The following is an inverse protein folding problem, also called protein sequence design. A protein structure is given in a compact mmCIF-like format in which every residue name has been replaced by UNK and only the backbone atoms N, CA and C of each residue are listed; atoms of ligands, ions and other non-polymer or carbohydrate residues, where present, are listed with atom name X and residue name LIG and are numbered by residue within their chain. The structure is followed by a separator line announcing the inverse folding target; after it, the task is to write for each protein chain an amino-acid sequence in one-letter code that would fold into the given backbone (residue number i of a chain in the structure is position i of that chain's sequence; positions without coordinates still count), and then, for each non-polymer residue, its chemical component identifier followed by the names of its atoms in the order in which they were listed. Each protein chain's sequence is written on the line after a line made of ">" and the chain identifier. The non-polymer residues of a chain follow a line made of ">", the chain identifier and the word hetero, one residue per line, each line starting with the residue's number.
data_IF_343367149365
#
_entry.id   IF_343367149365
#
_cell.length_a   1.000
_cell.length_b   1.000
_cell.length_c   1.000
_cell.angle_alpha   90.00
_cell.angle_beta   90.00
_cell.angle_gamma   90.00
#
_symmetry.space_group_name_H-M   'P 1'
#
loop_
_entity.id
_entity.type
_entity.pdbx_description
1 polymer ?
#
# COMPACT_ATOMS: atom_id res chain seq x y z
N UNK A 1 -51.48 13.09 -22.26
CA UNK A 1 -50.19 13.85 -21.70
C UNK A 1 -50.75 14.79 -20.66
N UNK A 2 -50.19 14.60 -19.22
CA UNK A 2 -50.81 15.72 -18.37
C UNK A 2 -49.95 17.12 -18.96
N UNK A 3 -50.14 18.27 -19.14
CA UNK A 3 -49.57 19.63 -19.50
C UNK A 3 -49.13 19.78 -18.61
N UNK A 4 -47.11 20.24 -18.82
CA UNK A 4 -47.01 20.74 -17.72
C UNK A 4 -47.22 22.54 -17.60
N UNK A 5 -47.11 23.09 -16.89
CA UNK A 5 -47.86 24.93 -16.81
C UNK A 5 -46.38 25.19 -17.33
N UNK A 6 -46.72 26.23 -18.09
CA UNK A 6 -45.43 27.23 -18.74
C UNK A 6 -44.68 27.71 -17.40
N UNK A 7 -43.46 27.90 -17.95
CA UNK A 7 -42.57 28.31 -16.80
C UNK A 7 -41.95 26.83 -15.81
N UNK A 8 -42.25 25.56 -15.90
CA UNK A 8 -41.60 24.44 -15.38
C UNK A 8 -40.52 24.56 -15.86
N UNK A 9 -39.37 24.42 -14.68
CA UNK A 9 -37.98 24.11 -14.47
C UNK A 9 -37.94 22.91 -14.31
N UNK A 10 -37.10 22.05 -14.94
CA UNK A 10 -36.61 20.67 -15.34
C UNK A 10 -35.03 20.74 -14.32
N UNK A 11 -35.11 19.93 -13.21
CA UNK A 11 -33.64 19.57 -12.14
C UNK A 11 -33.12 18.12 -12.41
N UNK A 12 -32.13 17.96 -12.89
CA UNK A 12 -31.33 17.03 -12.48
C UNK A 12 -30.85 17.09 -11.43
N UNK A 13 -31.11 16.20 -10.42
CA UNK A 13 -30.45 15.72 -9.19
C UNK A 13 -29.32 15.60 -9.20
N UNK A 14 -28.13 15.91 -9.01
CA UNK A 14 -26.88 15.77 -8.85
C UNK A 14 -26.29 14.21 -8.16
N UNK A 15 -25.63 13.58 -8.13
CA UNK A 15 -25.35 12.24 -7.65
C UNK A 15 -26.16 11.02 -7.79
N UNK A 16 -25.95 10.27 -7.30
CA UNK A 16 -26.57 8.36 -7.52
C UNK A 16 -27.56 8.68 -6.32
N UNK A 17 -28.85 8.17 -6.94
CA UNK A 17 -29.99 7.85 -6.10
C UNK A 17 -30.10 6.79 -6.03
N UNK A 18 -30.80 6.09 -4.91
CA UNK A 18 -31.17 5.15 -4.73
C UNK A 18 -32.76 4.95 -4.94
N UNK A 19 -32.45 4.07 -6.37
CA UNK A 19 -34.28 3.87 -6.95
C UNK A 19 -35.57 3.24 -6.49
N UNK A 20 -34.66 2.54 -4.47
CA UNK A 20 -35.63 2.17 -4.33
C UNK A 20 -36.42 2.93 -3.52
N UNK A 21 -36.70 4.67 -3.51
CA UNK A 21 -37.29 5.37 -3.03
C UNK A 21 -38.38 5.90 -3.49
N UNK A 22 -39.94 5.63 -3.35
CA UNK A 22 -40.73 6.34 -3.28
C UNK A 22 -40.90 7.65 -3.10
N UNK A 23 -41.78 7.89 -2.90
CA UNK A 23 -42.16 9.69 -3.33
C UNK A 23 -41.59 10.42 -1.61
N UNK A 24 -42.04 9.86 -0.62
CA UNK A 24 -41.67 10.97 0.32
C UNK A 24 -39.63 10.99 0.34
N UNK A 25 -39.33 9.62 -0.33
CA UNK A 25 -37.78 9.31 -0.17
C UNK A 25 -37.31 10.41 -1.01
N UNK A 26 -37.91 10.94 -2.54
CA UNK A 26 -37.41 11.42 -3.20
C UNK A 26 -37.93 12.77 -3.09
N UNK A 27 -38.95 13.11 -2.22
CA UNK A 27 -39.30 14.55 -2.03
C UNK A 27 -38.12 15.25 -0.62
N UNK A 28 -37.97 14.47 -0.08
CA UNK A 28 -36.86 14.67 0.57
C UNK A 28 -35.69 15.10 0.71
N UNK A 29 -35.28 14.02 -0.93
CA UNK A 29 -34.67 14.25 -1.55
C UNK A 29 -34.00 16.08 -2.22
N UNK A 30 -35.44 16.17 -2.90
CA UNK A 30 -35.10 17.53 -3.25
C UNK A 30 -35.18 18.59 -2.20
N UNK A 31 -35.39 18.46 -1.33
CA UNK A 31 -35.46 19.32 -0.18
C UNK A 31 -34.18 19.36 0.27
N UNK A 32 -33.45 18.00 0.86
CA UNK A 32 -31.97 18.00 1.42
C UNK A 32 -30.98 18.12 0.39
N UNK A 33 -31.13 18.35 -1.35
CA UNK A 33 -30.14 18.05 -2.26
C UNK A 33 -30.11 19.41 -2.90
N UNK A 34 -31.01 19.92 -3.06
CA UNK A 34 -31.31 20.75 -3.97
C UNK A 34 -32.15 22.27 -3.28
N UNK A 35 -32.19 22.15 -1.92
CA UNK A 35 -32.83 23.06 -1.41
C UNK A 35 -34.23 23.43 -1.83
N UNK A 36 -34.99 22.96 -2.49
CA UNK A 36 -36.09 23.20 -3.03
C UNK A 36 -36.88 22.72 -2.76
N UNK A 37 -38.41 23.03 -3.00
CA UNK A 37 -39.68 22.33 -2.84
C UNK A 37 -40.30 21.71 -3.67
N UNK A 38 -40.29 20.54 -3.06
CA UNK A 38 -40.88 19.37 -4.02
C UNK A 38 -42.32 19.85 -4.22
N UNK A 39 -43.43 20.47 -4.09
CA UNK A 39 -44.64 20.62 -4.45
C UNK A 39 -44.57 22.02 -5.11
N UNK A 40 -43.47 22.53 -6.18
CA UNK A 40 -43.55 23.81 -6.42
C UNK A 40 -44.03 23.59 -7.84
N UNK A 41 -44.05 22.36 -7.98
CA UNK A 41 -44.65 22.13 -9.60
C UNK A 41 -43.66 21.68 -10.82
N UNK A 42 -42.18 22.22 -10.59
CA UNK A 42 -40.89 21.53 -11.44
C UNK A 42 -40.96 20.22 -11.43
N UNK A 43 -40.13 19.69 -12.09
CA UNK A 43 -39.79 18.67 -12.54
C UNK A 43 -38.47 18.29 -12.05
N UNK A 44 -38.36 16.84 -11.15
CA UNK A 44 -37.08 16.93 -10.50
C UNK A 44 -37.02 15.21 -11.16
N UNK A 45 -35.71 14.98 -11.99
CA UNK A 45 -34.85 13.76 -12.40
C UNK A 45 -34.38 13.21 -12.04
N UNK A 46 -34.20 11.86 -11.15
CA UNK A 46 -32.89 11.30 -10.44
C UNK A 46 -32.64 10.15 -11.10
N UNK A 47 -31.78 9.70 -11.22
CA UNK A 47 -31.07 8.60 -11.47
C UNK A 47 -30.23 7.63 -10.43
N UNK A 48 -30.45 6.10 -10.86
CA UNK A 48 -29.60 5.33 -10.41
C UNK A 48 -28.06 5.18 -11.00
N UNK A 49 -27.42 4.32 -9.62
CA UNK A 49 -26.43 3.70 -10.08
C UNK A 49 -25.70 2.94 -11.08
N UNK A 50 -26.93 2.48 -12.02
CA UNK A 50 -26.35 1.72 -13.16
C UNK A 50 -26.83 2.36 -14.47
N UNK A 51 -27.34 3.42 -14.59
CA UNK A 51 -27.66 4.42 -15.47
C UNK A 51 -29.40 3.87 -16.30
N UNK A 52 -29.50 2.56 -15.77
CA UNK A 52 -30.20 1.88 -16.61
C UNK A 52 -32.11 2.04 -15.92
N UNK A 53 -32.32 3.37 -15.09
CA UNK A 53 -33.49 3.65 -14.75
C UNK A 53 -33.43 5.22 -14.06
N UNK A 54 -34.61 5.98 -14.63
CA UNK A 54 -34.68 7.27 -14.04
C UNK A 54 -36.22 7.34 -13.40
N UNK A 55 -36.32 8.25 -12.32
CA UNK A 55 -37.42 8.42 -12.16
C UNK A 55 -37.81 10.62 -12.09
N UNK A 56 -38.76 10.52 -12.32
CA UNK A 56 -39.40 11.84 -12.63
C UNK A 56 -39.99 12.12 -11.31
N UNK A 57 -40.08 12.85 -10.35
CA UNK A 57 -41.33 13.84 -9.41
C UNK A 57 -41.37 14.95 -9.78
N UNK A 58 -42.69 14.95 -9.76
CA UNK A 58 -43.38 16.42 -9.78
C UNK A 58 -44.88 16.43 -8.81
N UNK A 59 -44.92 17.63 -8.59
CA UNK A 59 -46.55 18.38 -8.27
C UNK A 59 -47.29 18.73 -9.20
N UNK A 60 -48.82 18.12 -9.07
CA UNK A 60 -49.86 18.55 -9.46
C UNK A 60 -50.93 19.03 -9.11
N UNK A 61 -51.50 19.72 -9.00
CA UNK A 61 -52.65 20.59 -7.88
C UNK A 61 -53.87 19.21 -6.97
N UNK A 62 -53.70 18.57 -7.29
CA UNK A 62 -53.98 17.32 -6.34
C UNK A 62 -53.33 16.36 -5.49
N UNK A 63 -52.05 16.81 -6.13
CA UNK A 63 -50.89 15.66 -5.23
C UNK A 63 -49.42 15.33 -5.88
N UNK A 64 -48.50 14.00 -5.53
CA UNK A 64 -47.64 14.29 -6.22
C UNK A 64 -47.33 13.05 -7.11
N UNK A 65 -46.71 13.28 -8.55
CA UNK A 65 -46.62 12.10 -9.16
C UNK A 65 -45.23 11.37 -9.50
N UNK A 66 -45.27 10.50 -9.60
CA UNK A 66 -43.90 9.95 -9.42
C UNK A 66 -44.39 8.85 -11.21
N UNK A 67 -42.94 9.30 -12.17
CA UNK A 67 -42.99 8.55 -13.66
C UNK A 67 -41.21 7.95 -12.66
N UNK A 68 -41.19 6.44 -13.39
CA UNK A 68 -40.40 5.28 -13.60
C UNK A 68 -40.00 4.91 -14.93
N UNK A 69 -38.77 5.64 -15.51
CA UNK A 69 -38.41 5.08 -17.04
C UNK A 69 -37.49 3.93 -16.98
N UNK A 70 -37.12 2.75 -17.24
CA UNK A 70 -36.15 1.72 -17.68
C UNK A 70 -35.72 2.38 -19.40
N UNK A 71 -34.02 2.88 -19.33
CA UNK A 71 -34.06 2.72 -20.55
C UNK A 71 -33.13 1.32 -21.06
N UNK A 72 -33.65 1.27 -22.01
CA UNK A 72 -32.26 0.50 -23.16
C UNK A 72 -30.88 0.06 -23.27
N UNK A 73 -30.74 1.68 -23.49
CA UNK A 73 -29.15 1.71 -23.54
C UNK A 73 -29.02 2.93 -23.04
N UNK A 74 -27.90 2.40 -21.78
CA UNK A 74 -27.31 2.90 -20.40
C UNK A 74 -25.93 3.32 -21.05
N UNK A 75 -25.79 4.00 -22.47
CA UNK A 75 -24.63 3.64 -22.63
C UNK A 75 -23.29 4.62 -23.57
N UNK A 76 -24.23 6.05 -23.39
CA UNK A 76 -23.92 7.55 -24.53
C UNK A 76 -22.57 7.98 -23.89
N UNK A 77 -22.11 7.88 -22.82
CA UNK A 77 -21.25 8.81 -22.18
C UNK A 77 -19.76 7.79 -21.62
N UNK A 78 -20.01 7.05 -20.60
CA UNK A 78 -19.08 6.08 -20.16
C UNK A 78 -17.67 5.39 -21.05
N UNK A 79 -17.73 5.07 -21.95
CA UNK A 79 -17.11 4.05 -22.93
C UNK A 79 -16.40 5.07 -23.36
N UNK A 80 -16.06 6.15 -23.78
CA UNK A 80 -15.23 7.52 -24.08
C UNK A 80 -14.71 8.20 -22.81
N UNK A 81 -15.21 8.08 -21.57
CA UNK A 81 -14.74 8.18 -20.15
C UNK A 81 -13.53 7.57 -19.97
N UNK A 82 -14.33 6.08 -20.05
CA UNK A 82 -12.87 5.14 -19.70
C UNK A 82 -11.74 5.53 -20.67
N UNK A 83 -12.06 5.11 -22.22
CA UNK A 83 -10.79 5.40 -23.58
C UNK A 83 -9.96 6.57 -22.55
N UNK A 84 -10.74 7.35 -22.36
CA UNK A 84 -9.81 8.86 -21.93
C UNK A 84 -9.17 8.39 -20.37
N UNK A 85 -9.74 8.03 -19.83
CA UNK A 85 -8.98 7.44 -18.21
C UNK A 85 -7.60 6.57 -18.81
N UNK A 86 -8.45 5.82 -19.72
CA UNK A 86 -6.83 5.10 -19.66
C UNK A 86 -5.83 5.37 -20.70
N UNK A 87 -6.44 6.20 -21.93
CA UNK A 87 -4.81 7.22 -22.83
C UNK A 87 -3.95 8.12 -21.45
N UNK A 88 -4.72 8.84 -20.88
CA UNK A 88 -4.16 9.11 -19.14
C UNK A 88 -3.31 8.55 -18.28
N UNK A 89 -3.33 7.37 -18.20
CA UNK A 89 -3.04 6.73 -17.12
C UNK A 89 -1.79 6.07 -17.83
N UNK A 90 -1.97 5.66 -19.12
CA UNK A 90 -0.75 5.54 -20.03
C UNK A 90 0.43 6.81 -20.60
N UNK A 91 0.06 7.81 -20.56
CA UNK A 91 0.78 9.14 -20.76
C UNK A 91 1.35 9.33 -19.36
N UNK A 92 0.74 9.13 -18.16
CA UNK A 92 1.51 9.29 -16.94
C UNK A 92 2.91 8.09 -16.68
N UNK A 93 1.94 7.36 -17.07
CA UNK A 93 3.19 6.26 -17.01
C UNK A 93 4.09 6.50 -18.16
N UNK A 94 4.37 6.79 -18.97
CA UNK A 94 5.37 6.94 -19.75
C UNK A 94 6.00 8.58 -19.62
N UNK A 95 5.09 9.31 -18.27
CA UNK A 95 5.97 10.44 -18.09
C UNK A 95 6.90 9.42 -16.91
N UNK A 96 6.42 9.17 -16.36
CA UNK A 96 6.95 8.70 -14.87
C UNK A 96 8.48 7.66 -15.93
N UNK A 97 8.65 7.30 -16.81
CA UNK A 97 9.50 6.16 -16.97
C UNK A 97 10.60 7.40 -17.46
N UNK A 98 10.37 8.35 -18.33
CA UNK A 98 10.98 9.49 -18.63
C UNK A 98 11.48 10.03 -17.57
N UNK A 99 10.92 10.68 -16.23
CA UNK A 99 11.20 11.36 -14.78
C UNK A 99 12.64 9.86 -14.77
N UNK A 100 11.84 8.89 -14.56
CA UNK A 100 13.72 8.13 -14.12
C UNK A 100 14.31 7.70 -14.33
N UNK A 101 14.35 8.04 -16.09
CA UNK A 101 15.60 7.88 -16.99
C UNK A 101 16.19 9.26 -16.66
N UNK A 102 15.85 10.56 -16.80
CA UNK A 102 16.56 11.63 -16.85
C UNK A 102 16.95 11.67 -15.29
N UNK A 103 16.48 11.56 -14.49
CA UNK A 103 16.66 10.85 -12.59
C UNK A 103 18.38 10.15 -12.94
N UNK A 104 17.99 8.97 -13.66
CA UNK A 104 19.54 8.60 -13.49
C UNK A 104 20.13 8.73 -14.57
N UNK A 105 20.15 9.69 -15.52
CA UNK A 105 21.08 10.75 -16.81
C UNK A 105 21.45 11.53 -15.23
N UNK A 106 20.86 12.27 -14.62
CA UNK A 106 21.39 13.37 -13.88
C UNK A 106 22.57 12.94 -12.77
N UNK A 107 21.96 11.95 -11.97
CA UNK A 107 23.04 11.23 -11.07
C UNK A 107 24.22 10.47 -11.99
N UNK A 108 23.81 9.54 -13.08
CA UNK A 108 25.32 9.49 -13.65
C UNK A 108 26.25 11.04 -13.84
N UNK A 109 25.77 11.88 -14.86
CA UNK A 109 26.54 12.95 -15.06
C UNK A 109 26.99 14.16 -13.32
N UNK A 110 26.15 13.72 -12.59
CA UNK A 110 26.90 14.12 -11.46
C UNK A 110 27.93 13.73 -10.70
N UNK A 111 27.77 12.05 -11.14
CA UNK A 111 29.10 11.09 -10.74
C UNK A 111 30.25 11.73 -11.29
N UNK A 112 30.25 11.45 -13.32
CA UNK A 112 31.47 11.60 -13.53
C UNK A 112 31.85 13.59 -13.64
N UNK A 113 31.20 14.07 -12.67
CA UNK A 113 31.09 15.42 -12.36
C UNK A 113 31.91 16.12 -10.85
N UNK A 114 32.23 14.53 -10.31
CA UNK A 114 33.28 15.03 -8.91
C UNK A 114 34.79 14.63 -9.49
N UNK A 115 34.77 16.00 -9.94
CA UNK A 115 36.78 15.93 -10.42
C UNK A 115 36.80 17.01 -10.58
N UNK A 116 36.06 18.28 -11.74
CA UNK A 116 36.17 19.43 -12.04
C UNK A 116 35.17 20.13 -12.17
N UNK A 117 35.09 21.52 -11.76
CA UNK A 117 33.94 22.66 -12.07
C UNK A 117 33.64 23.23 -13.36
N UNK A 118 32.99 22.38 -13.97
CA UNK A 118 33.10 22.83 -15.51
C UNK A 118 31.52 24.12 -14.88
N UNK A 119 31.87 25.16 -15.65
CA UNK A 119 31.01 25.93 -15.36
C UNK A 119 29.08 25.65 -16.42
N UNK A 120 30.34 25.32 -17.90
CA UNK A 120 29.25 24.57 -18.39
C UNK A 120 27.87 23.94 -17.97
N UNK A 121 28.36 23.03 -16.83
CA UNK A 121 27.61 22.15 -16.22
C UNK A 121 26.21 22.81 -15.39
N UNK A 122 26.82 23.94 -14.26
CA UNK A 122 26.42 24.75 -13.81
C UNK A 122 25.47 25.46 -14.31
N UNK A 123 25.40 25.60 -15.79
CA UNK A 123 24.62 26.53 -15.93
C UNK A 123 23.59 25.57 -16.84
N UNK A 124 23.96 24.21 -16.91
CA UNK A 124 23.00 23.32 -17.54
C UNK A 124 21.76 23.06 -16.78
N UNK A 125 22.27 22.46 -15.02
CA UNK A 125 21.82 22.56 -13.51
C UNK A 125 20.84 23.31 -13.47
N UNK A 126 21.33 24.65 -13.99
CA UNK A 126 20.33 25.74 -13.03
C UNK A 126 18.99 26.00 -14.51
N UNK A 127 19.33 25.75 -15.43
CA UNK A 127 18.49 25.69 -16.83
C UNK A 127 17.26 24.02 -16.67
N UNK A 128 17.92 23.01 -16.12
CA UNK A 128 16.91 21.89 -16.23
C UNK A 128 16.30 22.34 -14.43
N UNK A 129 16.60 22.54 -13.12
CA UNK A 129 16.06 23.09 -12.26
C UNK A 129 15.06 23.90 -12.72
N UNK A 130 15.25 25.03 -13.24
CA UNK A 130 13.96 25.95 -14.04
C UNK A 130 12.67 25.13 -14.24
N UNK A 131 13.26 24.39 -15.40
CA UNK A 131 12.05 23.38 -16.11
C UNK A 131 11.49 22.32 -15.44
N UNK A 132 12.12 21.92 -14.46
CA UNK A 132 11.66 20.93 -13.04
C UNK A 132 10.51 21.70 -12.50
N UNK A 133 10.86 23.15 -11.84
CA UNK A 133 9.91 23.81 -11.67
C UNK A 133 8.57 24.27 -12.13
N UNK A 134 8.81 24.65 -13.22
CA UNK A 134 7.94 24.78 -13.90
C UNK A 134 6.83 23.64 -14.42
N UNK A 135 7.02 22.22 -14.70
CA UNK A 135 6.47 21.16 -15.12
C UNK A 135 5.81 20.92 -13.79
N UNK A 136 6.46 20.95 -12.72
CA UNK A 136 5.96 20.46 -11.37
C UNK A 136 4.60 21.72 -11.09
N UNK A 137 5.10 23.39 -11.06
CA UNK A 137 4.03 23.94 -10.76
C UNK A 137 2.83 23.45 -12.36
N UNK A 138 3.05 23.40 -13.20
CA UNK A 138 1.72 22.53 -14.50
C UNK A 138 1.16 21.41 -13.52
N UNK A 139 1.63 20.65 -13.41
CA UNK A 139 1.24 19.46 -12.57
C UNK A 139 0.29 19.81 -11.11
N UNK A 140 1.04 20.55 -10.40
CA UNK A 140 0.49 20.74 -9.19
C UNK A 140 -0.91 21.72 -9.55
N UNK A 141 -1.22 22.60 -10.14
CA UNK A 141 -2.46 22.98 -11.11
C UNK A 141 -3.34 22.15 -11.72
N UNK A 142 -2.89 20.77 -12.38
CA UNK A 142 -3.43 19.95 -12.78
C UNK A 142 -4.26 19.23 -11.33
N UNK A 143 -3.76 18.92 -10.46
CA UNK A 143 -3.98 18.03 -9.46
C UNK A 143 -4.34 18.87 -7.86
N UNK A 144 -4.85 19.90 -8.46
CA UNK A 144 -5.23 20.50 -6.87
C UNK A 144 -4.00 20.36 -5.75
N UNK A 145 -3.14 20.41 -5.96
CA UNK A 145 -2.74 20.35 -5.06
C UNK A 145 -1.70 21.75 -4.85
N UNK A 146 -2.07 22.93 -3.02
CA UNK A 146 -1.40 23.93 -3.04
C UNK A 146 -0.14 23.52 -2.56
N UNK A 147 0.49 23.90 -3.09
CA UNK A 147 2.07 24.31 -2.94
C UNK A 147 2.13 24.83 -1.58
N UNK A 148 2.27 24.08 -0.09
CA UNK A 148 2.38 25.36 1.12
C UNK A 148 4.09 25.42 1.55
N UNK A 149 4.51 26.63 0.88
CA UNK A 149 5.86 27.27 1.02
C UNK A 149 6.34 26.85 2.57
N UNK A 150 5.45 26.52 3.44
CA UNK A 150 6.02 26.08 5.03
C UNK A 150 6.17 25.04 5.43
N UNK A 151 5.74 23.97 4.24
CA UNK A 151 6.60 22.84 4.45
C UNK A 151 7.77 22.56 4.07
N UNK A 152 8.76 22.59 4.25
CA UNK A 152 10.49 22.78 4.50
C UNK A 152 10.59 21.07 3.99
N UNK A 153 10.68 19.82 3.02
CA UNK A 153 11.00 18.61 2.45
C UNK A 153 12.37 18.73 2.98
N UNK A 154 13.22 18.61 4.38
CA UNK A 154 14.37 18.53 4.02
C UNK A 154 14.96 17.36 3.10
N UNK A 155 15.94 17.59 2.21
CA UNK A 155 16.78 16.64 1.50
C UNK A 155 17.10 15.17 2.97
N UNK A 156 16.53 14.10 2.26
CA UNK A 156 16.89 12.80 2.93
C UNK A 156 18.33 12.53 3.30
N UNK A 157 19.11 13.29 4.01
CA UNK A 157 20.23 12.80 4.75
C UNK A 157 20.51 11.26 5.05
N UNK A 158 21.15 10.78 4.52
CA UNK A 158 21.33 9.30 4.90
C UNK A 158 21.76 9.44 6.07
N UNK A 159 20.71 9.02 7.25
CA UNK A 159 21.03 8.65 8.92
C UNK A 159 22.21 7.72 8.85
N UNK A 160 23.57 8.23 9.25
CA UNK A 160 24.15 6.99 9.82
C UNK A 160 23.47 6.19 10.68
N UNK A 161 23.56 5.00 10.62
CA UNK A 161 22.94 4.06 11.83
C UNK A 161 23.52 3.91 13.01
N UNK A 162 22.47 5.05 13.92
CA UNK A 162 22.99 4.73 15.40
C UNK A 162 23.44 2.90 15.74
N UNK A 163 25.06 2.91 16.15
CA UNK A 163 25.60 1.85 16.79
C UNK A 163 24.64 0.89 17.82
N UNK A 164 24.47 -0.32 18.12
CA UNK A 164 23.70 -0.70 19.17
C UNK A 164 24.55 -0.43 20.39
N UNK A 165 23.14 -0.18 21.62
CA UNK A 165 24.29 -0.38 23.15
C UNK A 165 25.36 -1.02 23.27
N UNK A 166 26.55 -0.50 23.83
CA UNK A 166 27.70 -1.49 24.10
C UNK A 166 27.39 -2.65 25.46
N UNK A 167 26.12 -2.25 26.13
CA UNK A 167 26.01 -2.79 27.24
C UNK A 167 25.25 -4.29 26.87
N UNK A 168 24.81 -4.30 25.59
CA UNK A 168 23.86 -5.69 25.07
C UNK A 168 25.12 -6.25 24.91
N UNK A 169 24.69 -8.03 25.09
CA UNK A 169 25.52 -9.15 24.87
C UNK A 169 26.07 -9.07 23.64
N UNK A 170 27.26 -9.47 23.42
CA UNK A 170 27.56 -9.57 21.45
C UNK A 170 27.99 -10.97 21.10
N UNK A 171 27.03 -11.74 20.52
CA UNK A 171 27.50 -13.20 19.90
C UNK A 171 27.96 -13.08 18.47
N UNK A 172 29.61 -13.50 18.64
CA UNK A 172 30.49 -13.18 17.37
C UNK A 172 30.34 -14.40 16.53
N UNK A 173 29.98 -14.50 15.44
CA UNK A 173 30.13 -15.52 14.71
C UNK A 173 31.19 -15.03 13.21
N UNK A 174 32.26 -15.48 13.40
CA UNK A 174 33.44 -15.94 12.12
C UNK A 174 32.99 -16.76 11.23
N UNK A 175 33.27 -15.96 10.43
CA UNK A 175 33.39 -16.82 8.73
C UNK A 175 33.97 -16.85 7.83
N UNK A 176 35.03 -17.84 7.75
CA UNK A 176 35.94 -18.45 6.52
C UNK A 176 35.98 -18.50 5.35
N UNK A 177 36.50 -18.46 4.34
CA UNK A 177 36.46 -18.31 3.65
C UNK A 177 36.02 -20.15 3.65
N UNK A 178 35.24 -20.64 2.13
CA UNK A 178 34.93 -21.93 2.00
C UNK A 178 35.83 -22.80 1.69
N UNK A 179 36.54 -22.27 1.30
CA UNK A 179 38.19 -23.75 1.16
C UNK A 179 39.57 -22.64 1.66
N UNK A 180 39.95 -23.36 1.80
CA UNK A 180 42.13 -23.23 2.38
C UNK A 180 42.53 -22.76 1.33
N UNK A 181 41.82 -23.03 0.00
CA UNK A 181 43.00 -21.91 -1.46
C UNK A 181 42.08 -21.86 -2.36
N UNK A 182 42.58 -21.15 -3.03
CA UNK A 182 42.25 -20.17 -3.57
C UNK A 182 41.33 -21.14 -5.19
N UNK A 183 39.69 -20.63 -5.36
CA UNK A 183 39.30 -21.08 -6.04
C UNK A 183 39.05 -21.23 -7.87
N UNK A 184 39.90 -20.25 -7.83
CA UNK A 184 40.40 -19.25 -9.29
C UNK A 184 41.65 -20.99 -9.69
N UNK A 185 42.90 -20.62 -9.04
CA UNK A 185 43.80 -21.10 -9.03
C UNK A 185 44.39 -21.86 -8.53
N UNK A 186 44.02 -22.47 -7.17
CA UNK A 186 44.33 -23.60 -6.00
C UNK A 186 45.61 -22.66 -5.36
N UNK A 187 46.01 -21.52 -5.44
CA UNK A 187 47.01 -21.09 -4.52
C UNK A 187 47.05 -20.49 -2.98
N UNK A 188 47.39 -20.56 -2.36
CA UNK A 188 47.42 -20.29 -0.99
C UNK A 188 46.43 -18.74 -0.49
N UNK A 189 45.83 -19.02 0.32
CA UNK A 189 45.19 -17.95 0.82
C UNK A 189 46.07 -16.95 2.07
N UNK A 190 46.31 -15.38 2.01
CA UNK A 190 46.55 -14.71 2.63
C UNK A 190 45.65 -14.10 3.71
N UNK A 191 45.61 -13.49 4.79
CA UNK A 191 44.57 -12.54 5.52
C UNK A 191 44.83 -11.06 4.96
N UNK A 192 43.80 -10.55 4.26
CA UNK A 192 43.54 -9.25 4.01
C UNK A 192 42.93 -8.23 4.54
N UNK A 193 41.16 -8.28 5.63
CA UNK A 193 40.95 -7.94 6.17
C UNK A 193 39.32 -8.85 6.70
N UNK A 194 38.71 -8.19 7.08
CA UNK A 194 37.26 -8.20 7.14
C UNK A 194 36.20 -7.73 7.28
N UNK A 195 35.24 -7.62 6.85
CA UNK A 195 33.88 -6.77 7.17
C UNK A 195 33.35 -7.45 8.19
N UNK A 196 32.07 -6.07 9.10
CA UNK A 196 31.88 -6.72 10.63
C UNK A 196 30.15 -5.83 9.81
N UNK A 197 29.59 -6.59 10.45
CA UNK A 197 27.78 -6.79 10.51
C UNK A 197 27.11 -7.54 11.93
N UNK A 198 26.28 -5.90 12.44
CA UNK A 198 25.49 -6.24 13.38
C UNK A 198 24.01 -6.57 13.22
N UNK A 199 23.48 -7.56 13.89
CA UNK A 199 22.04 -7.60 14.03
C UNK A 199 21.74 -8.13 15.35
N UNK A 200 20.60 -7.04 15.34
CA UNK A 200 19.45 -7.35 16.92
C UNK A 200 18.65 -8.51 17.11
N UNK A 201 18.91 -9.12 17.77
CA UNK A 201 18.27 -10.66 18.15
C UNK A 201 17.46 -10.90 19.11
N UNK A 202 16.31 -11.73 19.27
CA UNK A 202 16.12 -11.53 20.54
C UNK A 202 15.73 -13.57 21.13
N UNK A 203 16.85 -13.25 21.99
CA UNK A 203 16.94 -14.97 22.36
C UNK A 203 16.67 -15.47 23.89
N UNK A 204 15.49 -16.31 24.05
CA UNK A 204 15.07 -16.23 25.39
C UNK A 204 14.80 -15.56 26.49
N UNK A 205 14.41 -14.26 25.73
CA UNK A 205 13.49 -13.00 25.49
C UNK A 205 14.42 -12.02 26.12
N UNK A 206 15.79 -12.42 25.62
CA UNK A 206 16.89 -11.25 26.22
C UNK A 206 17.18 -10.87 24.53
N UNK A 207 17.74 -9.52 24.47
CA UNK A 207 18.69 -8.76 23.44
C UNK A 207 20.01 -9.57 23.38
N UNK A 208 20.02 -9.95 21.88
CA UNK A 208 21.79 -10.12 21.83
C UNK A 208 22.02 -9.23 20.64
N UNK A 209 23.36 -8.88 20.40
CA UNK A 209 23.40 -8.24 19.05
C UNK A 209 24.38 -9.61 18.19
N UNK A 210 24.00 -9.96 17.80
CA UNK A 210 24.84 -11.05 16.82
C UNK A 210 25.49 -10.28 15.65
N UNK A 211 27.12 -10.43 15.84
CA UNK A 211 28.12 -9.91 15.39
C UNK A 211 28.91 -10.52 14.09
N UNK A 212 28.39 -10.75 13.17
CA UNK A 212 28.61 -11.77 11.76
C UNK A 212 30.20 -11.14 11.18
N UNK A 213 31.03 -11.57 11.67
CA UNK A 213 32.59 -11.20 11.06
C UNK A 213 33.09 -12.11 9.62
N UNK A 214 32.97 -11.51 8.56
CA UNK A 214 33.48 -12.05 7.06
C UNK A 214 35.00 -11.71 7.39
N UNK A 215 35.78 -13.04 7.10
CA UNK A 215 37.16 -12.93 6.87
C UNK A 215 37.36 -12.66 5.31
N UNK A 216 38.34 -11.68 4.73
CA UNK A 216 38.39 -11.38 3.43
C UNK A 216 39.83 -12.07 3.55
N UNK A 217 40.06 -12.90 2.32
CA UNK A 217 41.26 -13.34 1.79
C UNK A 217 41.52 -13.12 0.35
N UNK A 218 43.36 -12.44 0.47
CA UNK A 218 43.67 -12.35 -0.70
C UNK A 218 44.56 -13.85 -1.42
N UNK A 219 44.87 -14.16 -2.40
CA UNK A 219 45.50 -15.38 -3.22
C UNK A 219 47.09 -14.30 -3.29
N UNK A 220 47.78 -15.58 -2.77
CA UNK A 220 49.17 -15.51 -3.25
C UNK A 220 49.58 -15.42 -4.41
N UNK A 221 48.93 -16.05 -5.54
CA UNK A 221 49.31 -16.23 -6.88
C UNK A 221 48.64 -15.11 -8.14
N UNK A 222 47.53 -14.80 -7.95
CA UNK A 222 46.33 -14.18 -8.95
C UNK A 222 45.12 -13.12 -7.80
N UNK A 223 45.79 -12.15 -6.79
CA UNK A 223 45.05 -11.44 -6.08
C UNK A 223 43.84 -11.77 -6.09
N UNK A 224 43.25 -12.86 -6.46
CA UNK A 224 41.95 -12.73 -6.07
C UNK A 224 41.13 -12.49 -4.34
N UNK A 225 40.08 -12.13 -4.35
CA UNK A 225 40.10 -11.61 -2.79
C UNK A 225 38.91 -12.85 -3.01
N UNK A 226 39.01 -13.86 -2.27
CA UNK A 226 38.19 -14.98 -1.52
C UNK A 226 37.69 -14.70 -0.07
N UNK A 227 36.00 -14.91 0.09
CA UNK A 227 35.34 -14.03 1.13
C UNK A 227 34.15 -15.05 1.56
N UNK A 228 34.17 -15.74 2.61
CA UNK A 228 32.27 -16.47 2.80
C UNK A 228 31.76 -15.73 2.46
N UNK A 229 30.45 -16.12 1.72
CA UNK A 229 29.07 -15.19 1.23
C UNK A 229 28.14 -14.72 2.49
N UNK A 230 27.69 -13.37 2.25
CA UNK A 230 27.05 -12.73 3.37
C UNK A 230 25.75 -13.58 3.91
N UNK A 231 25.33 -14.18 5.25
CA UNK A 231 24.22 -14.73 5.56
C UNK A 231 23.14 -14.06 4.79
N UNK A 232 22.17 -15.15 4.91
CA UNK A 232 20.89 -14.50 4.24
C UNK A 232 20.12 -13.71 5.10
N UNK A 233 19.41 -13.06 5.09
CA UNK A 233 18.15 -12.48 6.15
C UNK A 233 16.74 -11.87 5.80
N UNK A 234 16.06 -12.35 6.77
CA UNK A 234 14.59 -11.79 6.44
C UNK A 234 14.64 -10.65 5.36
N UNK A 235 14.68 -8.89 6.19
CA UNK A 235 14.87 -8.54 5.43
C UNK A 235 16.26 -7.68 4.44
N UNK A 236 16.85 -7.60 4.05
CA UNK A 236 17.84 -7.04 3.37
C UNK A 236 18.29 -5.79 3.77
N UNK A 237 19.77 -5.54 4.53
CA UNK A 237 20.26 -4.44 4.87
C UNK A 237 19.13 -4.33 6.48
N UNK A 238 18.48 -5.15 6.89
CA UNK A 238 17.60 -4.73 8.04
C UNK A 238 18.80 -4.92 9.33
N UNK A 239 18.38 -4.31 10.23
CA UNK A 239 19.24 -4.47 12.09
C UNK A 239 18.34 -5.44 12.63
N UNK A 240 17.57 -5.98 12.62
CA UNK A 240 16.68 -6.96 13.16
C UNK A 240 17.08 -8.68 12.31
N UNK A 241 17.27 -9.31 13.43
CA UNK A 241 17.61 -11.21 13.13
C UNK A 241 15.78 -11.66 13.08
N UNK A 242 15.68 -12.73 12.60
CA UNK A 242 14.49 -13.71 12.22
C UNK A 242 13.70 -13.79 13.78
N UNK A 243 14.17 -14.23 14.65
CA UNK A 243 13.76 -14.39 15.84
C UNK A 243 13.38 -12.92 16.66
N UNK A 244 14.04 -11.92 16.65
CA UNK A 244 13.34 -10.77 16.93
C UNK A 244 12.04 -10.22 15.87
N UNK A 245 12.03 -10.91 14.38
CA UNK A 245 10.91 -10.06 13.46
C UNK A 245 9.71 -11.42 13.99
N UNK A 246 10.14 -12.70 14.78
CA UNK A 246 8.90 -13.67 14.90
C UNK A 246 8.19 -13.12 15.90
N UNK A 247 8.84 -12.79 16.99
CA UNK A 247 8.52 -11.72 18.09
C UNK A 247 7.56 -10.94 18.36
N UNK A 248 8.04 -9.88 17.12
CA UNK A 248 6.95 -8.62 17.05
C UNK A 248 6.09 -9.20 16.43
N UNK A 249 6.18 -10.13 14.99
CA UNK A 249 4.65 -10.34 14.89
C UNK A 249 3.88 -11.35 15.86
N UNK A 250 4.19 -12.22 15.94
CA UNK A 250 3.50 -13.18 17.41
C UNK A 250 2.76 -12.42 18.46
N UNK A 251 3.51 -11.14 19.15
CA UNK A 251 2.96 -10.66 20.13
C UNK A 251 2.18 -9.57 19.52
N UNK A 252 2.32 -8.94 18.31
CA UNK A 252 1.40 -8.11 17.87
C UNK A 252 -0.02 -8.60 17.52
N UNK A 253 -0.09 -9.73 16.82
CA UNK A 253 -1.47 -10.83 16.22
C UNK A 253 -1.65 -11.64 16.86
N UNK A 254 -1.03 -12.60 17.93
CA UNK A 254 -1.42 -13.97 18.52
C UNK A 254 -1.30 -13.30 20.07
N UNK A 255 -0.75 -12.56 20.59
CA UNK A 255 -0.84 -11.78 22.17
C UNK A 255 -1.45 -10.29 21.85
N UNK A 256 -1.62 -9.89 20.82
CA UNK A 256 -2.84 -8.49 20.96
C UNK A 256 -1.90 -7.34 21.98
N UNK A 257 -0.95 -7.95 21.30
CA UNK A 257 0.34 -6.11 22.30
C UNK A 257 0.82 -5.34 21.11
N UNK A 258 -0.13 -4.40 20.73
CA UNK A 258 0.35 -2.97 20.15
C UNK A 258 1.70 -2.64 19.95
N UNK A 259 2.14 -1.93 19.03
CA UNK A 259 3.58 -2.17 18.04
C UNK A 259 4.09 -0.85 19.16
N UNK A 260 3.07 0.08 19.51
CA UNK A 260 3.18 1.13 20.50
C UNK A 260 4.12 0.90 22.01
N UNK A 261 3.02 -0.50 22.57
CA UNK A 261 3.81 -1.44 23.82
C UNK A 261 4.48 -2.07 23.27
N UNK A 262 5.13 -2.77 22.37
CA UNK A 262 6.44 -3.45 22.15
C UNK A 262 7.23 -2.45 22.30
N UNK A 263 7.13 -1.45 21.71
CA UNK A 263 8.06 -0.03 21.74
C UNK A 263 8.68 0.31 23.10
N UNK A 264 7.70 0.21 23.49
CA UNK A 264 8.30 0.40 24.98
C UNK A 264 8.66 -0.34 25.81
N UNK A 265 8.24 -1.75 25.65
CA UNK A 265 8.87 -3.10 26.66
C UNK A 265 10.16 -3.10 25.97
N UNK A 266 10.77 -2.50 24.81
CA UNK A 266 11.79 -2.83 24.66
C UNK A 266 12.65 -1.95 25.03
N UNK A 267 12.18 -0.61 25.05
CA UNK A 267 13.07 0.41 25.67
C UNK A 267 12.85 0.35 27.29
N UNK A 268 12.43 -0.78 28.20
CA UNK A 268 12.60 -0.73 29.30
C UNK A 268 14.05 -1.77 29.37
N UNK A 269 14.17 -2.63 28.37
CA UNK A 269 15.43 -3.49 28.47
C UNK A 269 16.50 -2.97 27.62
N UNK A 270 16.72 -1.70 27.66
CA UNK A 270 17.66 -0.67 27.00
C UNK A 270 17.89 -0.40 24.95
N UNK A 271 16.93 -1.09 24.76
CA UNK A 271 16.52 -1.04 23.01
C UNK A 271 15.51 -0.22 22.71
N UNK A 272 15.93 1.09 21.84
CA UNK A 272 14.74 1.78 21.65
C UNK A 272 14.80 1.74 20.03
N UNK A 273 13.63 0.90 20.21
CA UNK A 273 12.46 0.86 18.54
C UNK A 273 11.40 1.36 18.50
N UNK A 274 11.70 2.60 17.36
CA UNK A 274 10.54 3.57 16.89
C UNK A 274 9.50 2.45 16.40
N UNK A 275 8.60 3.02 16.94
CA UNK A 275 6.63 2.66 16.12
C UNK A 275 7.08 2.49 14.88
N UNK A 276 7.41 3.01 13.91
CA UNK A 276 7.86 3.09 12.04
C UNK A 276 8.61 2.37 11.59
N UNK A 277 10.04 2.17 12.33
CA UNK A 277 10.87 0.92 12.54
C UNK A 277 9.92 -0.24 12.67
N UNK A 278 9.39 -0.78 13.61
CA UNK A 278 8.11 -1.69 13.95
C UNK A 278 7.34 -2.24 12.84
N UNK A 279 6.59 -1.12 12.30
CA UNK A 279 6.05 -1.03 11.09
C UNK A 279 6.11 -1.26 9.91
N UNK A 280 7.29 -0.48 9.68
CA UNK A 280 8.31 -1.24 8.62
C UNK A 280 8.70 -2.78 8.44
N UNK A 281 9.53 -3.19 9.70
CA UNK A 281 9.39 -4.69 10.14
C UNK A 281 8.16 -5.66 9.30
N UNK A 282 6.99 -5.20 10.58
CA UNK A 282 5.69 -6.12 10.10
C UNK A 282 5.21 -6.12 8.46
N UNK A 283 5.36 -4.69 7.84
CA UNK A 283 5.34 -4.87 6.20
C UNK A 283 5.97 -5.67 5.69
N UNK A 284 7.23 -5.31 5.69
CA UNK A 284 8.25 -6.11 5.22
C UNK A 284 8.27 -7.71 5.44
N UNK A 285 8.07 -8.17 6.41
CA UNK A 285 7.52 -9.70 7.14
C UNK A 285 6.17 -10.32 6.11
N UNK A 286 4.97 -9.15 6.15
CA UNK A 286 4.16 -9.47 5.24
C UNK A 286 4.14 -9.98 3.81
N UNK A 287 5.24 -9.21 2.97
CA UNK A 287 5.82 -9.62 1.74
C UNK A 287 6.33 -11.00 1.49
N UNK A 288 7.53 -10.64 2.95
CA UNK A 288 7.81 -12.25 3.06
C UNK A 288 6.89 -13.08 2.68
N UNK A 289 5.97 -13.18 3.72
CA UNK A 289 4.78 -14.42 3.60
C UNK A 289 3.71 -14.52 2.83
N UNK A 290 3.76 -13.63 2.25
CA UNK A 290 2.98 -13.73 0.67
C UNK A 290 2.67 -15.08 -0.17
N UNK A 291 3.72 -15.89 -0.57
CA UNK A 291 3.49 -17.00 -1.11
C UNK A 291 2.80 -18.08 -0.48
N UNK A 292 2.89 -17.89 1.23
CA UNK A 292 2.47 -18.59 2.18
C UNK A 292 0.92 -18.54 2.42
N UNK A 293 0.24 -16.98 2.42
CA UNK A 293 -0.82 -16.59 2.20
C UNK A 293 -1.62 -17.05 0.92
N UNK A 294 -1.11 -17.17 -0.24
CA UNK A 294 -1.32 -17.82 -1.74
C UNK A 294 -1.65 -19.12 -1.86
N UNK A 295 -0.53 -19.97 -1.34
CA UNK A 295 -0.99 -21.14 -1.09
C UNK A 295 -1.96 -21.95 -0.60
N UNK A 296 -2.36 -20.50 0.85
CA UNK A 296 -2.95 -21.19 2.31
C UNK A 296 -4.82 -21.16 1.38
N UNK A 297 -4.66 -19.76 0.69
CA UNK A 297 -5.73 -19.26 -0.15
C UNK A 297 -6.31 -20.75 -0.82
N UNK A 298 -5.11 -20.91 -1.94
CA UNK A 298 -5.45 -22.18 -2.84
C UNK A 298 -6.11 -23.26 -2.36
N UNK A 299 -5.60 -24.00 -1.17
CA UNK A 299 -5.71 -24.57 -0.14
C UNK A 299 -7.25 -24.73 0.86
N UNK A 300 -7.46 -23.38 0.57
CA UNK A 300 -9.03 -23.48 1.40
C UNK A 300 -9.78 -22.91 0.50
N UNK A 301 -9.80 -22.47 -0.85
CA UNK A 301 -10.65 -22.21 -1.97
C UNK A 301 -10.74 -23.61 -2.57
N UNK A 302 -9.79 -24.80 -2.89
CA UNK A 302 -9.97 -26.36 -2.99
C UNK A 302 -11.66 -26.75 -3.14
N UNK A 303 -12.21 -27.54 -4.20
CA UNK A 303 -13.28 -28.22 -4.25
C UNK A 303 -14.11 -29.09 -2.91
N UNK A 304 -15.13 -28.42 -2.82
CA UNK A 304 -15.43 -29.30 -1.48
C UNK A 304 -16.16 -28.39 -0.84
N UNK A 305 -16.58 -28.51 0.58
CA UNK A 305 -17.30 -28.01 1.55
C UNK A 305 -16.66 -26.69 2.36
N UNK A 306 -17.20 -25.39 2.44
CA UNK A 306 -16.66 -23.94 2.29
C UNK A 306 -17.11 -23.47 3.36
N UNK A 307 -16.96 -22.77 4.59
CA UNK A 307 -17.61 -22.39 5.75
C UNK A 307 -17.39 -20.92 5.41
N UNK A 308 -17.84 -19.80 5.68
CA UNK A 308 -17.87 -18.50 5.50
C UNK A 308 -18.45 -17.63 6.27
N UNK A 309 -18.04 -16.89 6.91
CA UNK A 309 -18.19 -15.37 8.03
C UNK A 309 -17.60 -14.16 7.62
N UNK A 310 -18.77 -13.49 8.05
CA UNK A 310 -18.28 -12.25 7.70
C UNK A 310 -18.35 -10.86 9.30
N UNK A 311 -17.21 -10.98 9.57
CA UNK A 311 -17.47 -9.57 11.00
C UNK A 311 -17.04 -9.05 10.44
N UNK A 312 -17.68 -7.56 11.07
CA UNK A 312 -17.90 -6.21 10.89
C UNK A 312 -16.64 -5.69 11.15
N UNK A 313 -15.89 -4.81 10.92
CA UNK A 313 -14.65 -4.18 11.72
C UNK A 313 -14.90 -2.83 11.58
N UNK A 314 -14.58 -1.58 12.91
CA UNK A 314 -14.63 -0.21 12.56
C UNK A 314 -12.94 0.29 12.06
N UNK A 315 -12.40 0.85 10.55
CA UNK A 315 -11.26 0.76 10.14
C UNK A 315 -11.44 2.49 9.93
N UNK A 316 -10.06 2.86 10.20
CA UNK A 316 -9.87 3.97 10.64
C UNK A 316 -9.39 4.63 8.60
N UNK A 317 -10.42 5.90 8.66
CA UNK A 317 -9.89 6.18 7.12
C UNK A 317 -8.87 7.24 7.42
N UNK A 318 -7.50 6.81 6.34
CA UNK A 318 -6.68 8.67 6.24
C UNK A 318 -7.48 9.93 6.04
N UNK A 319 -6.75 10.93 7.07
CA UNK A 319 -7.21 12.29 6.58
C UNK A 319 -8.55 12.68 7.58
N UNK A 320 -9.69 11.78 7.98
CA UNK A 320 -10.91 12.11 8.29
C UNK A 320 -11.75 12.00 9.73
N UNK A 321 -9.79 11.56 10.72
CA UNK A 321 -10.41 11.00 11.98
C UNK A 321 -11.66 9.59 12.30
N UNK A 322 -12.40 9.56 10.72
CA UNK A 322 -13.69 9.04 10.93
C UNK A 322 -13.65 7.39 10.63
N UNK A 323 -14.11 6.58 11.65
CA UNK A 323 -14.38 5.26 11.69
C UNK A 323 -14.80 4.60 10.00
N UNK A 324 -15.15 3.66 9.05
CA UNK A 324 -15.87 3.52 8.30
C UNK A 324 -15.48 2.02 8.61
N UNK A 325 -17.21 1.33 8.69
CA UNK A 325 -17.22 -0.43 8.30
C UNK A 325 -16.54 -1.07 7.47
N UNK A 326 -15.33 -1.59 7.68
CA UNK A 326 -15.09 -2.63 6.51
C UNK A 326 -15.57 -4.51 7.01
N UNK A 327 -15.10 -5.03 6.67
CA UNK A 327 -15.47 -6.67 6.83
C UNK A 327 -14.46 -7.18 6.41
N UNK A 328 -13.90 -8.29 7.67
CA UNK A 328 -13.44 -9.00 7.70
C UNK A 328 -13.75 -10.43 6.96
N UNK A 329 -13.50 -11.39 6.18
CA UNK A 329 -14.30 -12.16 5.16
C UNK A 329 -13.08 -13.47 6.20
N UNK A 330 -13.58 -15.02 7.19
CA UNK A 330 -13.54 -16.02 7.68
C UNK A 330 -13.78 -16.99 6.61
N UNK A 331 -12.55 -17.68 5.62
CA UNK A 331 -12.98 -18.80 4.43
C UNK A 331 -12.38 -19.84 5.40
N UNK A 332 -13.17 -20.86 6.06
CA UNK A 332 -12.65 -21.62 7.29
C UNK A 332 -13.03 -23.69 6.53
N UNK A 333 -12.07 -24.41 6.27
CA UNK A 333 -12.19 -25.84 6.18
C UNK A 333 -11.87 -26.37 6.78
N UNK A 334 -12.92 -26.79 7.60
CA UNK A 334 -12.41 -27.42 8.80
C UNK A 334 -13.89 -29.27 8.56
N UNK A 335 -13.45 -29.88 8.09
CA UNK A 335 -14.53 -31.13 8.05
C UNK A 335 -14.23 -32.41 9.30
N UNK A 336 -13.36 -32.19 10.22
CA UNK A 336 -12.79 -32.97 10.90
C UNK A 336 -14.18 -33.67 11.78
N UNK A 337 -15.17 -32.84 11.70
CA UNK A 337 -16.29 -33.51 12.69
C UNK A 337 -17.18 -34.22 11.61
N UNK A 338 -17.09 -34.31 10.07
CA UNK A 338 -17.23 -35.43 9.20
C UNK A 338 -16.15 -36.21 9.04
N UNK A 339 -15.29 -36.33 10.09
CA UNK A 339 -14.39 -37.74 9.47
C UNK A 339 -13.66 -37.28 8.81
N UNK A 340 -12.93 -35.98 7.75
CA UNK A 340 -12.16 -36.00 7.51
C UNK A 340 -10.78 -36.16 7.63
N UNK A 341 -9.64 -36.49 7.08
CA UNK A 341 -8.46 -36.13 7.35
C UNK A 341 -7.80 -35.14 6.64
N UNK A 342 -8.04 -34.28 6.30
CA UNK A 342 -7.34 -33.02 5.53
C UNK A 342 -7.57 -32.50 7.15
N UNK A 343 -6.22 -31.48 6.49
CA UNK A 343 -5.72 -30.59 7.47
C UNK A 343 -6.56 -29.07 7.90
N UNK A 344 -7.17 -28.93 8.87
CA UNK A 344 -8.13 -27.54 9.05
C UNK A 344 -7.06 -26.24 8.49
N UNK A 345 -7.98 -25.29 8.15
CA UNK A 345 -7.46 -24.04 7.46
C UNK A 345 -8.43 -22.99 7.20
N UNK A 346 -7.38 -21.57 7.78
CA UNK A 346 -8.60 -20.25 7.69
C UNK A 346 -7.91 -19.64 6.75
N UNK A 347 -8.75 -18.61 6.03
CA UNK A 347 -7.91 -17.86 5.08
C UNK A 347 -9.10 -16.74 5.30
N UNK A 348 -8.18 -15.11 5.61
CA UNK A 348 -8.84 -13.97 5.96
C UNK A 348 -8.64 -13.47 4.72
N UNK A 349 -9.77 -12.46 4.28
CA UNK A 349 -10.01 -11.59 3.27
C UNK A 349 -10.72 -10.17 4.03
N UNK A 350 -10.27 -8.99 3.71
CA UNK A 350 -10.49 -7.47 3.90
C UNK A 350 -11.04 -7.15 2.95
N UNK A 351 -12.41 -6.52 3.22
CA UNK A 351 -13.19 -5.72 2.06
C UNK A 351 -13.33 -4.73 2.99
N UNK A 352 -13.19 -3.16 2.23
CA UNK A 352 -13.71 -1.74 2.46
C UNK A 352 -15.42 -1.43 2.56
N UNK A 353 -16.35 -2.46 2.19
CA UNK A 353 -17.45 -2.41 1.83
C UNK A 353 -18.19 -3.82 1.69
N UNK A 354 -19.48 -4.25 1.79
CA UNK A 354 -20.33 -5.06 1.49
C UNK A 354 -21.11 -5.29 0.02
N UNK A 355 -20.08 -4.85 -0.97
CA UNK A 355 -20.55 -5.17 -2.41
C UNK A 355 -19.68 -6.20 -2.66
N UNK A 356 -21.04 -6.94 -3.34
CA UNK A 356 -20.59 -8.21 -3.52
C UNK A 356 -19.54 -8.51 -4.62
N UNK A 357 -18.60 -8.34 -5.11
CA UNK A 357 -17.99 -8.08 -5.91
C UNK A 357 -16.89 -8.61 -5.57
N UNK A 358 -16.18 -9.01 -4.37
CA UNK A 358 -15.43 -9.95 -3.30
C UNK A 358 -16.21 -11.16 -3.51
N UNK A 359 -17.28 -11.66 -3.01
CA UNK A 359 -17.56 -12.88 -3.32
C UNK A 359 -17.09 -13.20 -4.80
N UNK A 360 -17.93 -12.52 -5.52
CA UNK A 360 -17.33 -13.04 -7.15
C UNK A 360 -15.89 -13.02 -7.38
N UNK A 361 -15.13 -12.35 -7.10
CA UNK A 361 -13.84 -13.09 -7.40
C UNK A 361 -12.99 -13.82 -6.52
N UNK A 362 -13.53 -14.89 -5.72
CA UNK A 362 -13.15 -15.09 -4.76
C UNK A 362 -13.43 -16.78 -4.56
N UNK A 363 -14.79 -17.04 -5.07
CA UNK A 363 -15.51 -17.82 -5.14
C UNK A 363 -15.73 -18.91 -6.97
N UNK A 364 -14.61 -18.82 -7.91
CA UNK A 364 -14.63 -18.57 -8.95
C UNK A 364 -13.56 -20.08 -9.57
#
# INVERSE_FOLDING_TARGET
>A
MIPLPSGTKIWLVAGITDMRNGFNGLAAKVQTALKDDPMSGHVFIFRGRSGSQVKLLWSTGDGLCLLTKRLERGALRLAEQEALIHALQEKLSNREREIDHLQAQLDKLRRMNFGSRSEKVSRRIAQMEADLNRLQKESDTLTGRVYDPAVQRPLRQTRTRKPFPESLPRDEKRLLPAAPCCPNCGGSLSYLGEDTAEQLELMRSAFRVIRTVREKHACTQCDAIVQAPAPSRPIERGIAGPGLLARVLTSKYAEHTPLYCQSEIYGRQGVELSRSLLSGWVDACCRLLSPLEEALHGYVMTDGKLHADDTPVQVLLPGNKKTKTGRLWAYVRDDRNAGSALAPAVWFAYSPDRKGIHLSRTVQ
#
